data_IF_211897711392
#
_entry.id   IF_211897711392
#
_cell.length_a   1.000
_cell.length_b   1.000
_cell.length_c   1.000
_cell.angle_alpha   90.00
_cell.angle_beta   90.00
_cell.angle_gamma   90.00
#
_symmetry.space_group_name_H-M   'P 1'
#
loop_
_entity.id
_entity.type
_entity.pdbx_description
1 polymer ?
#
# COMPACT_ATOMS: atom_id res chain seq x y z
N UNK A 1 -14.36 0.85 18.48
CA UNK A 1 -14.41 -0.42 18.22
C UNK A 1 -12.74 0.06 17.80
N UNK A 2 -11.60 -0.80 17.90
CA UNK A 2 -10.54 -0.27 18.33
C UNK A 2 -10.33 -0.99 16.40
N UNK A 3 -10.02 -0.42 15.58
CA UNK A 3 -9.62 -0.76 14.39
C UNK A 3 -8.32 -1.59 14.34
N UNK A 4 -8.67 -2.98 13.23
CA UNK A 4 -7.87 -3.92 13.50
C UNK A 4 -6.76 -3.81 11.85
N UNK A 5 -5.68 -4.07 12.20
CA UNK A 5 -4.81 -3.81 11.12
C UNK A 5 -5.10 -5.28 10.44
N UNK A 6 -5.21 -5.66 9.15
CA UNK A 6 -5.59 -7.35 8.43
C UNK A 6 -4.45 -7.28 7.69
N UNK A 7 -3.97 -9.11 7.64
CA UNK A 7 -3.19 -9.29 6.66
C UNK A 7 -3.39 -10.51 6.05
N UNK A 8 -3.40 -10.52 4.61
CA UNK A 8 -3.34 -11.83 4.17
C UNK A 8 -2.50 -12.43 3.87
N UNK A 9 -2.69 -13.66 3.70
CA UNK A 9 -1.18 -14.95 3.85
C UNK A 9 -2.11 -15.79 2.98
N UNK A 10 -1.13 -16.35 2.42
CA UNK A 10 -1.39 -17.83 1.54
C UNK A 10 -0.06 -18.54 1.56
N UNK A 11 0.51 -18.46 2.55
CA UNK A 11 1.87 -19.48 3.10
C UNK A 11 3.26 -19.52 1.50
N UNK A 12 2.94 -18.32 0.39
CA UNK A 12 4.34 -18.13 0.13
C UNK A 12 5.02 -17.23 0.69
N UNK A 13 6.27 -17.20 0.14
CA UNK A 13 7.31 -16.25 0.97
C UNK A 13 7.31 -14.88 0.49
N UNK A 14 6.62 -14.11 -0.54
CA UNK A 14 6.09 -12.59 -0.64
C UNK A 14 5.04 -12.52 0.80
N UNK A 15 4.31 -13.40 0.77
CA UNK A 15 3.25 -13.51 1.81
C UNK A 15 3.28 -13.38 3.04
N UNK A 16 4.49 -14.44 3.66
CA UNK A 16 5.15 -14.79 4.60
C UNK A 16 5.84 -12.85 5.19
N UNK A 17 6.19 -12.86 3.99
CA UNK A 17 7.20 -11.74 4.15
C UNK A 17 5.97 -10.12 4.42
N UNK A 18 4.97 -10.29 4.04
CA UNK A 18 3.63 -9.42 4.28
C UNK A 18 3.35 -9.47 5.87
N UNK A 19 3.31 -10.73 6.08
CA UNK A 19 2.89 -10.83 7.84
C UNK A 19 4.13 -10.06 8.66
N UNK A 20 5.16 -10.35 8.01
CA UNK A 20 6.27 -9.72 9.56
C UNK A 20 6.20 -8.43 9.19
N UNK A 21 5.98 -7.72 7.76
CA UNK A 21 5.76 -6.29 8.21
C UNK A 21 4.43 -5.97 8.34
N UNK A 22 3.47 -6.44 8.52
CA UNK A 22 2.51 -6.33 9.31
C UNK A 22 2.02 -6.07 10.79
N UNK A 23 2.88 -7.11 10.92
CA UNK A 23 3.40 -7.67 12.56
C UNK A 23 4.03 -6.50 13.34
N UNK A 24 5.30 -6.16 12.73
CA UNK A 24 5.71 -4.88 12.94
C UNK A 24 5.28 -3.53 12.99
N UNK A 25 4.60 -3.40 12.03
CA UNK A 25 3.78 -1.68 11.90
C UNK A 25 2.06 -1.84 12.35
N UNK A 26 2.07 -3.14 13.32
CA UNK A 26 0.69 -3.60 14.11
C UNK A 26 1.43 -2.72 15.35
N UNK A 27 2.54 -3.57 15.93
CA UNK A 27 3.11 -3.25 17.17
C UNK A 27 3.51 -1.82 17.01
N UNK A 28 4.19 -0.88 16.11
CA UNK A 28 4.40 0.21 16.16
C UNK A 28 2.85 1.23 16.17
N UNK A 29 1.67 0.88 15.58
CA UNK A 29 0.50 1.61 15.77
C UNK A 29 -0.01 1.00 17.11
N UNK A 30 0.28 0.23 17.49
CA UNK A 30 -0.32 -0.27 19.02
C UNK A 30 -1.98 -0.88 18.16
N UNK A 31 -1.91 -1.91 17.52
CA UNK A 31 -2.66 -1.87 17.04
C UNK A 31 -2.98 -3.84 16.87
N UNK A 32 -4.12 -3.94 17.12
CA UNK A 32 -4.34 -5.75 16.82
C UNK A 32 -4.48 -6.37 15.47
N UNK A 33 -3.22 -7.49 15.50
CA UNK A 33 -3.54 -7.90 14.12
C UNK A 33 -4.28 -9.10 13.95
N UNK A 34 -4.93 -9.12 12.80
CA UNK A 34 -5.59 -10.47 12.50
C UNK A 34 -5.30 -11.16 10.77
N UNK A 35 -4.69 -11.77 11.20
CA UNK A 35 -4.40 -13.16 10.09
C UNK A 35 -5.40 -13.50 9.35
N UNK A 36 -5.99 -13.50 7.72
CA UNK A 36 -6.86 -13.73 7.24
C UNK A 36 -5.93 -14.73 5.81
N UNK A 37 -6.53 -16.18 5.56
CA UNK A 37 -6.21 -17.08 4.71
C UNK A 37 -7.58 -17.35 4.24
N UNK A 38 -7.31 -17.02 2.67
CA UNK A 38 -8.57 -17.64 1.88
C UNK A 38 -8.46 -18.88 1.05
N UNK A 39 -9.11 -19.68 1.30
CA UNK A 39 -8.53 -21.03 0.92
C UNK A 39 -9.19 -20.98 -0.67
N UNK A 40 -10.36 -20.37 -1.05
CA UNK A 40 -11.00 -20.11 -2.15
C UNK A 40 -11.47 -21.63 -3.05
N UNK A 41 -12.24 -22.29 -1.75
CA UNK A 41 -12.60 -23.92 -2.30
C UNK A 41 -13.74 -23.32 -2.87
N UNK A 42 -14.47 -22.58 -2.79
CA UNK A 42 -16.22 -22.45 -3.30
C UNK A 42 -15.83 -22.05 -5.17
N UNK A 43 -14.75 -21.52 -5.14
CA UNK A 43 -14.82 -21.24 -6.84
C UNK A 43 -14.47 -22.49 -7.29
N UNK A 44 -13.74 -23.69 -7.01
CA UNK A 44 -13.87 -24.76 -7.56
C UNK A 44 -15.03 -25.88 -7.06
N UNK A 45 -16.33 -25.44 -6.82
CA UNK A 45 -17.78 -25.96 -6.44
C UNK A 45 -18.41 -25.95 -7.58
N UNK A 46 -18.55 -24.77 -8.65
CA UNK A 46 -19.21 -24.41 -9.64
C UNK A 46 -18.66 -25.16 -11.04
N UNK A 47 -17.39 -25.62 -11.08
CA UNK A 47 -15.89 -26.35 -12.10
C UNK A 47 -16.64 -28.26 -11.83
N UNK A 48 -17.22 -29.17 -12.25
CA UNK A 48 -16.75 -30.59 -12.05
C UNK A 48 -15.31 -30.48 -11.36
N UNK A 49 -15.31 -31.10 -10.28
CA UNK A 49 -13.99 -31.35 -9.77
C UNK A 49 -13.33 -32.31 -10.39
N UNK A 50 -12.30 -31.89 -11.03
CA UNK A 50 -10.88 -32.56 -11.71
C UNK A 50 -10.45 -33.68 -10.52
N UNK A 51 -11.13 -34.55 -10.56
CA UNK A 51 -10.64 -36.36 -10.02
C UNK A 51 -9.65 -35.78 -9.24
N UNK A 52 -10.33 -36.00 -7.23
CA UNK A 52 -8.87 -36.81 -6.60
C UNK A 52 -8.45 -35.24 -5.29
N UNK A 53 -9.74 -34.15 -5.21
CA UNK A 53 -9.69 -33.58 -4.72
C UNK A 53 -9.72 -33.35 -3.04
N UNK A 54 -9.53 -33.94 -1.92
CA UNK A 54 -10.30 -34.17 -0.68
C UNK A 54 -9.79 -32.79 -0.39
N UNK A 55 -11.42 -32.21 -0.07
CA UNK A 55 -11.90 -30.99 0.50
C UNK A 55 -11.04 -30.84 2.30
N UNK A 56 -10.79 -31.95 3.25
CA UNK A 56 -10.38 -32.34 4.10
C UNK A 56 -8.91 -31.89 4.09
N UNK A 57 -8.27 -32.82 3.33
CA UNK A 57 -6.94 -31.99 2.51
C UNK A 57 -6.86 -30.35 2.56
N UNK A 58 -7.84 -30.01 1.84
CA UNK A 58 -7.63 -28.41 1.65
C UNK A 58 -8.14 -27.90 2.87
N UNK A 59 -8.68 -28.36 3.69
CA UNK A 59 -8.98 -27.27 4.52
C UNK A 59 -7.69 -27.67 6.17
N UNK A 60 -7.23 -28.64 6.02
CA UNK A 60 -6.04 -29.15 6.94
C UNK A 60 -4.98 -28.38 6.22
N UNK A 61 -4.65 -28.00 4.78
CA UNK A 61 -3.78 -27.42 4.50
C UNK A 61 -3.63 -25.60 4.80
N UNK A 62 -5.08 -25.45 4.49
CA UNK A 62 -5.35 -23.77 5.42
C UNK A 62 -5.16 -23.81 6.65
N UNK A 63 -5.42 -24.71 7.35
CA UNK A 63 -5.39 -24.81 8.84
C UNK A 63 -3.95 -24.84 9.40
N UNK A 64 -2.44 -25.22 8.54
CA UNK A 64 -1.36 -25.56 8.66
C UNK A 64 -0.78 -23.85 8.49
N UNK A 65 -1.41 -23.78 7.28
CA UNK A 65 -0.93 -22.32 7.29
C UNK A 65 -1.28 -21.07 7.71
N UNK A 66 -2.33 -21.46 8.49
CA UNK A 66 -3.06 -19.87 9.18
C UNK A 66 -2.29 -20.67 10.56
N UNK A 67 -1.93 -21.84 10.96
CA UNK A 67 -1.50 -21.71 12.41
C UNK A 67 0.41 -21.46 12.18
N UNK A 68 0.99 -21.94 11.19
CA UNK A 68 2.38 -21.69 10.85
C UNK A 68 2.50 -19.57 10.94
N UNK A 69 1.26 -18.66 10.30
CA UNK A 69 0.99 -17.72 10.28
C UNK A 69 1.15 -16.91 11.67
N UNK A 70 0.36 -17.36 12.53
CA UNK A 70 0.28 -17.13 13.98
C UNK A 70 1.41 -16.95 14.98
N UNK A 71 1.62 -18.21 14.73
CA UNK A 71 3.10 -19.00 16.07
C UNK A 71 4.30 -17.46 15.28
N UNK A 72 4.56 -17.56 13.66
CA UNK A 72 5.18 -16.88 13.62
C UNK A 72 5.06 -15.19 14.20
N UNK A 73 3.94 -14.93 13.87
CA UNK A 73 3.46 -12.92 14.53
C UNK A 73 3.12 -13.32 16.34
N UNK A 74 3.20 -14.60 16.71
CA UNK A 74 3.18 -14.32 18.27
C UNK A 74 4.14 -14.05 18.59
N UNK A 75 3.68 -13.08 19.28
CA UNK A 75 4.93 -11.73 20.35
C UNK A 75 5.45 -10.94 19.51
N UNK A 76 5.39 -10.46 18.43
CA UNK A 76 5.02 -9.31 17.92
C UNK A 76 4.59 -8.29 17.60
N UNK A 77 3.41 -8.56 17.54
CA UNK A 77 2.12 -7.84 17.94
C UNK A 77 1.04 -7.84 18.98
N UNK A 78 0.26 -7.40 19.05
CA UNK A 78 -0.79 -7.71 20.54
C UNK A 78 -2.10 -8.12 19.77
N UNK A 79 -2.47 -8.70 20.52
CA UNK A 79 -3.64 -9.38 19.95
C UNK A 79 -4.00 -9.78 18.49
N UNK A 80 -3.15 -10.77 17.79
CA UNK A 80 -2.74 -11.37 16.96
C UNK A 80 -4.16 -12.76 16.47
N UNK A 81 -5.07 -13.05 15.93
CA UNK A 81 -5.60 -13.40 15.72
C UNK A 81 -5.90 -14.25 14.02
N UNK A 82 -5.91 -15.60 13.81
CA UNK A 82 -6.30 -16.08 12.96
C UNK A 82 -7.60 -16.42 12.40
N UNK A 83 -8.34 -16.66 10.46
CA UNK A 83 -8.91 -17.09 10.65
C UNK A 83 -9.22 -17.47 9.00
N UNK A 84 -9.04 -18.51 8.81
CA UNK A 84 -9.57 -19.25 7.56
C UNK A 84 -11.05 -18.94 6.96
N UNK A 85 -11.07 -18.32 5.59
CA UNK A 85 -12.38 -18.14 4.85
C UNK A 85 -11.94 -19.03 3.79
N UNK A 86 -13.76 -19.05 3.37
CA UNK A 86 -13.70 -20.40 2.32
C UNK A 86 -14.26 -19.09 1.44
N UNK A 87 -13.36 -18.80 0.87
CA UNK A 87 -14.35 -17.38 -0.29
C UNK A 87 -12.83 -16.86 -1.02
N UNK A 88 -12.99 -16.49 -2.26
CA UNK A 88 -12.52 -15.96 -3.33
C UNK A 88 -11.42 -14.72 -2.20
N UNK A 89 -10.24 -14.96 -2.37
CA UNK A 89 -9.10 -13.99 -1.44
C UNK A 89 -9.00 -12.46 -1.69
N UNK A 90 -9.27 -12.41 -3.01
CA UNK A 90 -9.46 -10.75 -2.94
C UNK A 90 -10.90 -10.09 -2.79
N UNK A 91 -12.19 -10.98 -3.25
CA UNK A 91 -13.37 -10.87 -2.26
C UNK A 91 -13.28 -10.69 -0.25
N UNK A 92 -12.63 -11.45 -0.22
CA UNK A 92 -12.80 -12.04 1.13
C UNK A 92 -11.58 -10.58 2.01
N UNK A 93 -10.83 -10.44 1.54
CA UNK A 93 -9.83 -9.23 2.00
C UNK A 93 -10.50 -7.63 1.66
N UNK A 94 -11.14 -7.37 0.64
CA UNK A 94 -12.00 -6.41 0.36
C UNK A 94 -13.27 -6.34 1.32
N UNK A 95 -13.99 -7.25 1.43
CA UNK A 95 -15.02 -7.21 2.80
C UNK A 95 -14.22 -6.85 4.13
N UNK A 96 -13.20 -7.58 4.42
CA UNK A 96 -12.15 -7.51 5.78
C UNK A 96 -12.01 -6.15 5.97
N UNK A 97 -11.88 -5.11 4.61
CA UNK A 97 -11.31 -4.05 4.75
C UNK A 97 -12.03 -2.51 5.25
N UNK A 98 -13.20 -3.25 5.27
CA UNK A 98 -14.87 -2.08 5.56
C UNK A 98 -14.43 -2.00 7.50
N UNK A 99 -13.97 -1.07 8.00
CA UNK A 99 -13.65 -0.73 9.41
C UNK A 99 -12.19 -1.22 9.80
N UNK A 100 -11.26 -1.97 8.93
CA UNK A 100 -10.10 -1.84 9.23
C UNK A 100 -9.13 -0.70 9.05
N UNK A 101 -8.66 -0.82 10.21
CA UNK A 101 -7.30 0.37 9.94
C UNK A 101 -6.56 0.09 8.65
N UNK A 102 -6.59 -1.24 8.63
CA UNK A 102 -5.42 -1.08 6.71
C UNK A 102 -5.53 -2.88 6.54
N UNK A 103 -5.17 -2.94 5.32
CA UNK A 103 -4.80 -3.91 4.71
C UNK A 103 -3.68 -4.40 3.82
N UNK A 104 -3.12 -5.30 4.81
CA UNK A 104 -1.56 -5.68 3.86
C UNK A 104 -1.88 -6.96 3.32
N UNK A 105 -0.68 -7.06 2.25
CA UNK A 105 -0.55 -8.31 1.03
C UNK A 105 0.81 -8.58 0.77
N UNK A 106 1.26 -9.60 0.05
CA UNK A 106 2.14 -9.41 -0.24
C UNK A 106 2.27 -9.08 -1.54
N UNK A 107 3.22 -8.40 -2.28
CA UNK A 107 3.17 -8.11 -3.97
C UNK A 107 3.12 -9.39 -4.89
N UNK A 108 3.33 -10.67 -4.35
CA UNK A 108 2.52 -12.24 -5.29
C UNK A 108 2.38 -12.80 -4.47
N UNK A 109 1.85 -14.00 -4.89
CA UNK A 109 1.23 -15.23 -4.24
C UNK A 109 1.86 -16.24 -5.04
N UNK A 110 0.63 -17.59 -4.36
CA UNK A 110 1.37 -18.90 -5.09
C UNK A 110 0.72 -19.02 -6.65
N UNK A 111 0.31 -18.38 -7.40
CA UNK A 111 -0.18 -18.36 -8.61
C UNK A 111 0.66 -18.70 -9.79
N UNK A 112 0.25 -19.35 -10.91
CA UNK A 112 1.53 -19.67 -11.97
C UNK A 112 2.04 -18.71 -12.63
N UNK A 113 1.72 -17.62 -12.62
CA UNK A 113 2.09 -16.76 -12.95
C UNK A 113 3.58 -15.55 -12.05
N UNK A 114 4.19 -16.36 -11.86
CA UNK A 114 5.64 -16.41 -11.14
C UNK A 114 6.29 -15.30 -11.84
N UNK A 115 6.16 -15.15 -13.55
CA UNK A 115 7.08 -13.80 -13.92
C UNK A 115 6.09 -12.33 -13.99
N UNK A 116 4.64 -12.23 -13.60
CA UNK A 116 4.22 -11.14 -12.93
C UNK A 116 4.91 -10.30 -11.90
N UNK A 117 5.36 -9.06 -11.61
CA UNK A 117 5.42 -7.80 -10.86
C UNK A 117 4.80 -7.87 -9.57
N UNK A 118 3.35 -8.19 -10.29
CA UNK A 118 2.31 -7.99 -8.53
C UNK A 118 1.21 -9.19 -9.10
N UNK A 119 0.89 -9.74 -8.07
CA UNK A 119 -0.54 -10.48 -8.05
C UNK A 119 -2.17 -10.48 -8.36
N UNK A 120 -2.84 -10.55 -9.14
CA UNK A 120 -4.28 -10.68 -9.41
C UNK A 120 -4.72 -9.97 -7.68
N UNK A 121 -4.56 -10.46 -6.99
CA UNK A 121 -5.23 -10.56 -5.54
C UNK A 121 -4.78 -9.44 -4.89
N UNK A 122 -3.63 -8.97 -4.98
CA UNK A 122 -2.78 -7.71 -4.14
C UNK A 122 -3.14 -6.49 -5.19
N UNK A 123 -3.57 -6.69 -6.52
CA UNK A 123 -3.94 -5.49 -7.42
C UNK A 123 -5.28 -5.44 -7.53
N UNK A 124 -6.25 -6.31 -7.19
CA UNK A 124 -7.70 -6.20 -6.79
C UNK A 124 -7.84 -5.62 -5.49
N UNK A 125 -6.77 -6.07 -4.14
CA UNK A 125 -7.70 -5.59 -3.23
C UNK A 125 -7.27 -3.83 -2.84
N UNK A 126 -5.87 -3.59 -3.44
CA UNK A 126 -5.17 -2.07 -3.66
C UNK A 126 -6.85 -1.32 -4.49
N UNK A 127 -6.72 -1.95 -5.44
CA UNK A 127 -7.98 -1.11 -6.44
C UNK A 127 -9.89 -1.40 -5.78
N UNK A 128 -9.97 -1.62 -4.62
CA UNK A 128 -11.20 -1.95 -4.26
C UNK A 128 -11.19 -1.65 -2.74
N UNK A 129 -10.42 -2.13 -2.01
CA UNK A 129 -10.82 -1.72 -0.12
C UNK A 129 -11.26 -0.76 0.16
N UNK A 130 -12.00 -0.55 1.29
CA UNK A 130 -12.50 0.56 2.11
C UNK A 130 -11.63 1.54 2.68
N UNK A 131 -10.29 0.58 3.05
CA UNK A 131 -9.03 1.24 4.12
C UNK A 131 -8.06 1.10 3.39
N UNK A 132 -6.89 1.67 3.75
CA UNK A 132 -5.21 1.63 3.33
C UNK A 132 -5.04 0.27 2.81
N UNK A 133 -4.34 -0.03 1.53
CA UNK A 133 -4.14 -1.40 1.49
C UNK A 133 -2.36 -1.16 1.59
N UNK A 134 -1.65 -2.48 1.49
CA UNK A 134 0.00 -2.27 1.87
C UNK A 134 0.06 -2.87 1.05
N UNK A 135 1.16 -3.13 0.39
CA UNK A 135 1.41 -4.52 -1.08
C UNK A 135 2.65 -4.02 -0.52
N UNK A 136 3.15 -5.40 0.56
CA UNK A 136 4.85 -5.44 0.29
C UNK A 136 5.69 -5.83 -0.36
N UNK A 137 6.56 -5.30 -0.84
CA UNK A 137 7.71 -5.63 -2.01
C UNK A 137 8.78 -5.08 -1.42
N UNK A 138 10.01 -4.88 -2.14
CA UNK A 138 10.91 -4.48 -2.13
C UNK A 138 12.53 -4.88 -1.41
N UNK A 139 13.58 -4.53 -0.86
CA UNK A 139 14.48 -5.12 -0.24
C UNK A 139 14.36 -4.91 1.12
N UNK A 140 15.55 -6.13 1.90
CA UNK A 140 15.55 -5.87 3.15
C UNK A 140 15.38 -4.43 3.99
N UNK A 141 16.27 -3.87 3.56
CA UNK A 141 16.48 -2.36 3.93
C UNK A 141 15.40 -1.60 3.98
N UNK A 142 14.66 -1.59 3.12
CA UNK A 142 13.20 -0.82 3.15
C UNK A 142 12.08 -1.76 4.07
N UNK A 143 12.41 -2.35 3.84
CA UNK A 143 11.17 -3.82 4.86
C UNK A 143 11.50 -3.17 6.23
N UNK A 144 12.95 -3.06 6.80
CA UNK A 144 13.22 -3.33 8.07
C UNK A 144 13.50 -1.28 8.71
N UNK A 145 12.82 -0.57 7.77
CA UNK A 145 12.86 0.89 8.42
C UNK A 145 14.70 1.88 7.92
N UNK A 146 15.12 0.80 7.28
CA UNK A 146 16.88 1.12 7.59
C UNK A 146 16.98 2.73 7.03
N UNK A 147 15.78 3.17 6.26
CA UNK A 147 16.31 4.37 5.21
C UNK A 147 15.49 5.58 5.99
N UNK A 148 14.46 5.12 6.80
CA UNK A 148 13.99 6.53 7.67
C UNK A 148 13.44 7.55 7.42
N UNK A 149 12.68 6.77 6.42
CA UNK A 149 12.25 7.55 4.64
C UNK A 149 10.96 7.00 4.66
N UNK A 150 9.89 8.32 4.52
CA UNK A 150 8.49 7.84 3.95
C UNK A 150 8.27 8.51 3.28
N UNK A 151 7.81 7.94 1.81
CA UNK A 151 7.72 9.35 0.67
C UNK A 151 5.96 9.37 0.64
N UNK A 152 5.32 10.56 0.24
CA UNK A 152 4.14 10.60 -0.22
C UNK A 152 4.22 11.58 -1.93
N UNK A 153 3.14 10.87 -2.50
CA UNK A 153 2.78 11.39 -3.81
C UNK A 153 1.78 12.58 -3.63
N UNK A 154 2.41 13.53 -3.52
CA UNK A 154 0.74 14.86 -3.72
C UNK A 154 0.11 15.17 -4.98
N UNK A 155 -1.17 14.51 -5.34
CA UNK A 155 -1.98 15.59 -5.99
C UNK A 155 -2.93 16.37 -5.42
N UNK A 156 -3.51 17.15 -5.93
CA UNK A 156 -4.80 17.95 -5.84
C UNK A 156 -5.62 17.41 -4.24
N UNK A 157 -5.73 16.52 -4.70
CA UNK A 157 -6.76 15.27 -3.53
C UNK A 157 -5.97 14.30 -2.73
N UNK A 158 -4.87 14.96 -2.44
CA UNK A 158 -3.83 13.96 -1.61
C UNK A 158 -4.29 13.79 -0.45
N UNK A 159 -5.29 14.22 0.30
CA UNK A 159 -5.45 14.90 1.65
C UNK A 159 -4.95 13.69 2.69
N UNK A 160 -5.78 12.97 2.22
CA UNK A 160 -6.03 11.33 3.56
C UNK A 160 -4.52 10.76 2.91
N UNK A 161 -3.84 10.80 1.83
CA UNK A 161 -2.49 9.86 1.91
C UNK A 161 -1.73 10.52 2.22
N UNK A 162 -1.67 12.67 2.63
CA UNK A 162 -0.76 13.00 3.51
C UNK A 162 -0.82 12.74 4.81
N UNK A 163 -2.14 12.77 5.21
CA UNK A 163 -2.37 12.51 6.83
C UNK A 163 -1.54 11.51 7.06
N UNK A 164 -2.20 9.79 6.41
CA UNK A 164 -1.69 9.18 6.66
C UNK A 164 0.07 8.74 6.50
N UNK A 165 0.89 9.32 5.38
CA UNK A 165 1.48 9.56 5.54
C UNK A 165 2.72 10.28 6.64
N UNK A 166 1.96 11.38 7.15
CA UNK A 166 2.72 12.01 8.16
C UNK A 166 2.27 11.15 9.54
N UNK A 167 1.38 10.37 10.10
CA UNK A 167 1.26 9.51 11.00
C UNK A 167 2.16 8.08 10.77
N UNK A 168 2.55 7.71 9.50
CA UNK A 168 3.48 6.65 9.17
C UNK A 168 4.95 7.08 9.65
N UNK A 169 5.36 8.19 9.23
CA UNK A 169 6.69 8.84 9.34
C UNK A 169 6.52 9.03 10.56
N UNK A 170 5.52 9.64 11.23
CA UNK A 170 5.75 9.26 12.97
C UNK A 170 5.90 8.56 14.17
N UNK A 171 5.19 7.46 13.52
CA UNK A 171 5.36 5.72 14.37
C UNK A 171 6.42 5.44 13.57
N UNK A 172 7.42 5.72 13.13
CA UNK A 172 8.76 5.55 12.13
C UNK A 172 9.65 6.20 13.16
N UNK A 173 9.48 6.76 13.57
CA UNK A 173 10.86 7.84 13.37
C UNK A 173 11.70 8.56 12.35
N UNK A 174 10.85 8.72 11.73
CA UNK A 174 11.12 8.98 9.87
C UNK A 174 11.00 10.24 9.36
N UNK A 175 11.74 10.59 8.14
CA UNK A 175 11.08 11.96 7.62
C UNK A 175 10.22 11.52 6.59
N UNK A 176 9.25 13.01 6.50
CA UNK A 176 8.86 12.70 5.47
C UNK A 176 8.60 13.37 4.15
N UNK A 177 9.28 12.81 3.21
CA UNK A 177 9.82 13.25 1.71
C UNK A 177 8.51 13.11 0.82
N UNK A 178 7.65 15.19 0.65
CA UNK A 178 6.47 15.17 -0.20
C UNK A 178 6.98 15.74 -1.48
N UNK A 179 6.50 14.61 -2.56
CA UNK A 179 6.44 14.61 -3.94
C UNK A 179 5.33 14.97 -4.66
N UNK A 180 5.42 16.23 -5.44
CA UNK A 180 5.09 16.86 -6.87
C UNK A 180 5.32 17.23 -7.77
N UNK A 181 4.89 16.34 -8.61
CA UNK A 181 5.34 16.20 -10.51
C UNK A 181 4.77 17.43 -10.79
N UNK A 182 5.38 17.83 -11.07
CA UNK A 182 4.80 19.15 -12.46
C UNK A 182 5.62 19.05 -14.00
N UNK A 183 4.66 19.35 -14.81
CA UNK A 183 5.63 19.51 -16.06
C UNK A 183 5.72 20.77 -17.12
N UNK A 184 6.90 20.69 -17.72
CA UNK A 184 7.09 22.04 -18.54
C UNK A 184 6.34 21.62 -19.98
N UNK A 185 5.93 22.55 -20.81
CA UNK A 185 5.23 22.25 -22.15
C UNK A 185 6.35 21.63 -23.30
N UNK A 186 5.81 21.37 -23.51
CA UNK A 186 7.20 20.80 -25.40
C UNK A 186 7.61 22.34 -25.73
N UNK A 187 8.22 22.95 -26.32
CA UNK A 187 8.97 23.32 -27.18
C UNK A 187 7.95 23.83 -28.15
N UNK A 188 7.44 25.06 -28.75
CA UNK A 188 6.42 25.37 -29.85
C UNK A 188 5.11 25.08 -29.16
N UNK A 189 4.57 24.68 -27.85
CA UNK A 189 3.14 24.87 -27.44
C UNK A 189 2.44 26.02 -27.16
N UNK A 190 2.80 26.89 -27.60
CA UNK A 190 2.83 28.69 -27.47
C UNK A 190 2.72 28.88 -26.04
N UNK A 191 3.45 28.40 -25.56
CA UNK A 191 3.70 29.01 -23.86
C UNK A 191 4.69 29.68 -23.85
N UNK A 192 4.54 30.87 -23.38
CA UNK A 192 5.92 31.94 -22.80
C UNK A 192 7.27 31.19 -22.83
N UNK A 193 7.99 31.61 -23.23
CA UNK A 193 9.42 30.85 -22.69
C UNK A 193 9.50 30.61 -21.25
N UNK A 194 10.16 29.80 -20.24
CA UNK A 194 10.38 30.12 -18.85
C UNK A 194 11.84 30.10 -19.11
N UNK A 195 12.84 30.43 -17.97
CA UNK A 195 14.19 30.43 -18.19
C UNK A 195 14.11 29.07 -17.39
N UNK A 196 14.83 27.89 -17.82
CA UNK A 196 15.24 26.84 -16.54
C UNK A 196 15.48 27.15 -15.44
N UNK A 197 14.80 26.73 -14.46
CA UNK A 197 15.67 26.93 -13.17
C UNK A 197 14.44 27.49 -11.62
N UNK A 198 15.11 27.37 -10.73
CA UNK A 198 14.03 27.96 -9.42
C UNK A 198 12.55 28.57 -9.68
N UNK A 199 12.78 29.68 -10.86
CA UNK A 199 11.88 30.97 -11.19
C UNK A 199 10.74 30.44 -12.34
N UNK A 200 10.38 28.88 -12.30
CA UNK A 200 9.55 28.41 -13.13
C UNK A 200 8.20 28.79 -12.25
N UNK A 201 7.54 29.49 -13.34
CA UNK A 201 6.37 29.43 -11.81
C UNK A 201 5.39 27.95 -11.64
N UNK A 202 5.34 27.33 -12.86
CA UNK A 202 4.80 26.12 -12.60
C UNK A 202 5.53 25.31 -11.34
N UNK A 203 6.78 25.37 -11.43
CA UNK A 203 7.54 24.73 -10.22
C UNK A 203 7.42 25.37 -8.71
N UNK A 204 6.64 26.71 -8.77
CA UNK A 204 6.92 27.61 -7.86
C UNK A 204 5.06 27.03 -7.49
N UNK A 205 3.93 27.03 -8.12
CA UNK A 205 2.97 26.34 -7.75
C UNK A 205 2.68 25.05 -6.92
N UNK A 206 3.36 24.77 -8.05
CA UNK A 206 3.81 22.78 -7.10
C UNK A 206 4.06 23.00 -5.95
N UNK A 207 5.46 23.95 -5.36
CA UNK A 207 5.67 24.55 -4.14
C UNK A 207 4.81 24.85 -3.02
N UNK A 208 4.12 25.90 -3.40
CA UNK A 208 2.71 26.58 -3.22
C UNK A 208 1.95 25.53 -2.70
N UNK A 209 1.44 24.30 -3.68
CA UNK A 209 0.52 23.39 -3.86
C UNK A 209 0.94 22.05 -2.63
N UNK A 210 2.17 21.71 -2.43
CA UNK A 210 2.41 20.79 -1.49
C UNK A 210 2.47 21.63 0.08
N UNK A 211 2.92 22.75 0.02
CA UNK A 211 3.04 22.97 1.47
C UNK A 211 1.54 23.53 1.98
N UNK A 212 0.82 23.95 0.90
CA UNK A 212 -0.85 23.99 1.26
C UNK A 212 -1.01 22.53 1.85
N UNK A 213 -1.23 21.62 1.07
CA UNK A 213 -1.40 19.88 1.36
C UNK A 213 -0.64 19.73 2.93
N UNK A 214 0.54 19.93 2.81
CA UNK A 214 1.02 19.61 3.83
C UNK A 214 1.13 20.41 5.59
N UNK A 215 0.52 21.73 5.31
CA UNK A 215 0.15 22.07 6.67
C UNK A 215 -0.78 22.24 8.06
N UNK A 216 -1.47 21.67 7.13
CA UNK A 216 -2.54 20.86 8.24
C UNK A 216 -2.22 19.58 8.56
N UNK A 217 -2.08 18.61 7.92
CA UNK A 217 -1.60 17.38 8.52
C UNK A 217 -0.28 17.60 9.35
N UNK A 218 0.40 18.16 9.43
CA UNK A 218 1.88 18.73 9.85
C UNK A 218 1.51 19.37 11.56
N UNK A 219 0.22 20.59 11.00
CA UNK A 219 -0.20 20.71 12.50
C UNK A 219 -0.60 19.99 13.21
N UNK A 220 -1.70 18.98 12.89
CA UNK A 220 -2.26 17.86 13.41
C UNK A 220 -1.38 16.93 14.24
N UNK A 221 -0.36 16.62 13.74
CA UNK A 221 0.30 15.24 13.91
C UNK A 221 1.41 15.68 14.40
N UNK A 222 2.39 17.20 14.98
CA UNK A 222 2.98 17.30 15.73
C UNK A 222 4.23 16.89 14.94
N UNK A 223 5.86 16.86 15.76
CA UNK A 223 7.23 17.08 15.48
C UNK A 223 7.55 16.00 14.09
N UNK A 224 7.13 15.91 12.90
CA UNK A 224 7.95 15.17 11.58
C UNK A 224 8.60 15.99 10.66
N UNK A 225 9.79 15.50 10.51
CA UNK A 225 10.52 16.09 9.39
C UNK A 225 9.63 16.22 8.16
N UNK A 226 9.66 17.29 7.73
CA UNK A 226 8.63 17.41 6.60
C UNK A 226 9.98 18.08 5.20
N UNK A 227 10.00 17.64 3.98
CA UNK A 227 10.59 17.88 3.35
C UNK A 227 10.04 17.92 2.14
N UNK A 228 9.41 19.06 1.27
CA UNK A 228 8.29 19.07 0.21
C UNK A 228 9.47 19.30 -1.39
N UNK A 229 9.44 18.16 -2.26
CA UNK A 229 9.82 18.49 -2.98
C UNK A 229 9.59 18.50 -4.54
N UNK A 230 9.14 19.71 -5.43
CA UNK A 230 8.40 19.71 -6.59
C UNK A 230 9.49 19.51 -7.38
N UNK A 231 9.25 18.62 -8.09
CA UNK A 231 9.93 17.41 -9.53
C UNK A 231 9.60 17.90 -10.82
N UNK A 232 10.38 18.52 -11.34
CA UNK A 232 10.51 18.58 -13.02
C UNK A 232 9.97 17.31 -13.60
N UNK A 233 9.17 16.41 -14.20
CA UNK A 233 8.83 15.73 -14.99
C UNK A 233 7.30 14.47 -14.52
N UNK A 234 7.54 13.50 -14.88
CA UNK A 234 6.47 12.65 -14.96
C UNK A 234 6.00 12.18 -13.39
N UNK A 235 4.88 12.35 -12.46
CA UNK A 235 5.30 11.64 -11.42
C UNK A 235 5.47 10.44 -10.95
N UNK A 236 4.98 8.98 -11.70
CA UNK A 236 5.70 7.69 -11.77
C UNK A 236 6.99 7.70 -11.89
N UNK A 237 8.23 8.54 -12.86
CA UNK A 237 9.13 8.12 -12.85
C UNK A 237 10.06 8.80 -11.53
N UNK A 238 9.22 10.37 -11.05
CA UNK A 238 9.55 10.64 -9.81
C UNK A 238 9.73 9.94 -8.52
N UNK A 239 8.16 9.07 -7.80
CA UNK A 239 7.86 8.28 -7.36
C UNK A 239 8.82 7.25 -7.15
N UNK A 240 9.07 6.09 -8.08
CA UNK A 240 9.58 5.28 -8.31
C UNK A 240 11.26 5.55 -7.82
N UNK A 241 11.80 6.44 -8.40
CA UNK A 241 13.36 7.10 -7.62
C UNK A 241 13.12 7.27 -6.53
N UNK A 242 11.90 7.69 -5.65
CA UNK A 242 12.32 8.43 -4.52
C UNK A 242 11.80 6.83 -3.66
N UNK A 243 11.23 5.97 -4.44
CA UNK A 243 11.27 4.76 -3.56
C UNK A 243 12.32 4.03 -3.48
N UNK A 244 13.47 4.47 -4.30
CA UNK A 244 14.86 3.38 -3.86
C UNK A 244 15.50 3.43 -2.49
N UNK A 245 15.27 4.69 -1.80
CA UNK A 245 15.49 5.44 -0.38
C UNK A 245 14.71 5.47 0.35
N UNK A 246 13.33 4.66 0.07
CA UNK A 246 12.51 4.80 1.21
C UNK A 246 12.20 3.69 1.93
N UNK A 247 11.32 3.47 3.28
CA UNK A 247 10.90 2.51 3.91
C UNK A 247 9.34 2.27 3.49
N UNK A 248 9.05 3.27 2.99
CA UNK A 248 7.26 3.46 2.26
C UNK A 248 6.85 4.67 1.39
N UNK A 249 6.20 4.02 0.70
CA UNK A 249 5.60 4.92 -0.52
C UNK A 249 4.36 5.26 -0.15
N UNK A 250 3.90 6.20 -0.12
CA UNK A 250 2.13 6.37 -0.07
C UNK A 250 1.71 7.44 -1.42
N UNK A 251 0.25 6.63 -2.00
CA UNK A 251 0.01 7.40 -2.98
C UNK A 251 -1.73 6.86 -2.86
N UNK A 252 -2.73 8.21 -3.16
CA UNK A 252 -4.06 8.15 -3.06
C UNK A 252 -4.60 7.49 -4.15
N UNK A 253 -5.74 7.29 -3.81
CA UNK A 253 -6.53 6.43 -5.03
C UNK A 253 -7.81 7.20 -4.98
N UNK A 254 -8.35 7.77 -6.12
CA UNK A 254 -9.89 8.71 -5.68
C UNK A 254 -10.87 7.21 -6.36
N UNK A 255 -11.64 7.52 -5.07
CA UNK A 255 -12.95 6.71 -4.95
C UNK A 255 -14.07 7.68 -6.20
N UNK A 256 -14.69 6.72 -6.87
CA UNK A 256 -15.98 7.19 -8.36
C UNK A 256 -17.27 6.89 -7.55
N UNK A 257 -18.13 7.89 -7.47
CA UNK A 257 -19.18 7.19 -7.00
C UNK A 257 -20.23 6.29 -8.09
N UNK A 258 -20.63 5.23 -7.67
CA UNK A 258 -21.56 4.68 -8.40
C UNK A 258 -20.80 3.06 -8.53
N UNK A 259 -19.37 3.30 -8.39
CA UNK A 259 -18.77 2.34 -8.48
C UNK A 259 -17.91 1.41 -7.57
N UNK A 260 -17.77 0.07 -6.80
CA UNK A 260 -17.61 -0.37 -5.85
C UNK A 260 -15.97 -0.19 -6.27
N UNK A 261 -15.30 0.03 -5.34
CA UNK A 261 -13.65 0.70 -4.98
C UNK A 261 -13.03 1.71 -5.91
N UNK A 262 -11.56 2.28 -4.97
CA UNK A 262 -11.23 3.12 -5.72
C UNK A 262 -10.60 2.77 -6.83
N UNK A 263 -10.32 3.91 -8.15
CA UNK A 263 -9.47 3.09 -9.07
C UNK A 263 -8.36 3.87 -9.07
N UNK A 264 -7.22 2.54 -9.04
CA UNK A 264 -5.86 2.95 -9.68
C UNK A 264 -5.59 3.58 -10.89
N UNK A 265 -4.89 4.94 -10.82
CA UNK A 265 -4.56 5.77 -12.08
C UNK A 265 -3.13 4.65 -12.34
N UNK A 266 -3.06 5.54 -13.44
CA UNK A 266 -1.43 5.00 -13.97
C UNK A 266 -0.27 5.16 -13.25
N UNK A 267 -0.42 6.03 -12.21
CA UNK A 267 1.12 6.58 -11.31
C UNK A 267 0.21 5.03 -10.04
N UNK A 268 -0.69 4.84 -9.56
CA UNK A 268 -0.78 4.24 -8.68
C UNK A 268 -0.59 2.72 -9.09
N UNK A 269 -0.95 2.32 -10.27
CA UNK A 269 -0.35 1.01 -11.34
C UNK A 269 1.39 0.90 -10.99
N UNK A 270 1.59 1.70 -11.55
CA UNK A 270 3.04 1.96 -11.78
C UNK A 270 4.25 1.90 -10.90
N UNK A 271 4.18 2.42 -9.48
CA UNK A 271 4.16 2.17 -8.50
C UNK A 271 4.02 0.80 -7.31
N UNK A 272 3.00 0.07 -7.44
CA UNK A 272 2.74 -1.08 -7.61
C UNK A 272 3.21 -1.84 -7.73
N UNK A 273 3.44 -1.60 -9.09
CA UNK A 273 4.49 -3.13 -10.25
C UNK A 273 5.85 -2.79 -9.79
N UNK A 274 6.10 -1.45 -9.68
CA UNK A 274 8.12 -1.37 -10.05
C UNK A 274 8.51 -0.58 -8.85
N UNK A 275 7.88 -0.17 -7.34
CA UNK A 275 8.56 0.38 -6.35
C UNK A 275 9.40 -0.52 -5.50
N UNK A 276 10.60 0.23 -4.94
CA UNK A 276 11.44 -0.69 -4.43
C UNK A 276 11.87 -0.80 -2.85
N UNK A 277 10.28 -0.10 -2.83
CA UNK A 277 9.74 -0.14 -1.36
C UNK A 277 8.22 -0.74 -1.28
N UNK A 278 7.57 -1.28 0.43
CA UNK A 278 5.91 -1.39 -0.04
C UNK A 278 5.51 0.23 -0.11
N UNK A 279 4.39 -0.17 -0.84
CA UNK A 279 3.45 1.16 -1.30
C UNK A 279 2.03 0.97 -0.45
N UNK A 280 1.93 1.85 -0.27
CA UNK A 280 0.67 2.19 0.54
C UNK A 280 -0.27 2.94 -0.18
N UNK A 281 -1.52 2.27 -1.24
CA UNK A 281 -2.32 3.02 -1.51
C UNK A 281 -3.67 3.31 -0.78
N UNK A 282 -4.10 4.54 -0.14
CA UNK A 282 -4.86 5.60 0.96
C UNK A 282 -6.49 5.96 -0.35
N UNK A 283 -7.30 5.28 0.07
CA UNK A 283 -8.93 5.49 -0.97
C UNK A 283 -9.22 6.65 -0.22
N UNK A 284 -9.88 7.99 -1.15
CA UNK A 284 -10.44 8.71 -0.67
C UNK A 284 -11.31 9.18 -1.66
N UNK A 285 -12.50 10.20 -0.76
CA UNK A 285 -13.84 10.39 -1.67
C UNK A 285 -13.23 11.26 -2.92
#
# INVERSE_FOLDING_TARGET
>A
MDATLIVGVDGSEPGMRALDWAADEAARAALPLRIVHASGWEWYEGHEPSFGINREAVRAQADRVLAAAVDRARGRAAGVTGQVVDEDPAAALVRESHGAAGVVVGSRGRGPLAGLLLGTVSRSVAARAASPVTVVRGGERSLRSGFRRVVVGVDETAAAAVEFAVRAARLRGAELRAVRAWHRPPPGSGAPPTAPGADDPRRRRAADELEAALRTAVRDHGAVTVCGEPVEGQARAALLEASATADLLVVGARRRPGRAGPRLGPVGHAVLHHSACPVTVVPHA
#
